data_IF_465892544481
#
_entry.id   IF_465892544481
#
_cell.length_a   1.000
_cell.length_b   1.000
_cell.length_c   1.000
_cell.angle_alpha   90.00
_cell.angle_beta   90.00
_cell.angle_gamma   90.00
#
_symmetry.space_group_name_H-M   'P 1'
#
loop_
_entity.id
_entity.type
_entity.pdbx_description
1 polymer ?
#
# COMPACT_ATOMS: atom_id res chain seq x y z
N UNK A 1 0.20 -12.32 -27.88
CA UNK A 1 -1.13 -13.30 -27.50
C UNK A 1 -2.37 -11.88 -26.86
N UNK A 2 -1.51 -12.02 -25.59
CA UNK A 2 -2.97 -11.00 -24.65
C UNK A 2 -2.77 -9.61 -25.44
N UNK A 3 -1.46 -8.53 -25.58
CA UNK A 3 -2.20 -7.41 -25.84
C UNK A 3 -2.22 -7.27 -27.37
N UNK A 4 -1.80 -8.27 -28.06
CA UNK A 4 -2.38 -8.35 -29.58
C UNK A 4 -3.67 -8.59 -29.21
N UNK A 5 -4.41 -9.44 -28.73
CA UNK A 5 -5.93 -9.35 -28.72
C UNK A 5 -6.65 -8.28 -28.49
N UNK A 6 -6.04 -7.76 -27.33
CA UNK A 6 -6.40 -6.66 -26.97
C UNK A 6 -6.76 -5.12 -28.02
N UNK A 7 -5.49 -5.46 -28.46
CA UNK A 7 -5.29 -4.32 -29.30
C UNK A 7 -5.96 -4.43 -30.75
N UNK A 8 -6.29 -5.77 -31.10
CA UNK A 8 -7.17 -6.00 -32.20
C UNK A 8 -8.49 -5.91 -31.77
N UNK A 9 -8.91 -6.49 -30.98
CA UNK A 9 -10.25 -7.30 -30.73
C UNK A 9 -10.89 -5.81 -29.89
N UNK A 10 -10.24 -4.90 -29.22
CA UNK A 10 -10.41 -4.01 -28.39
C UNK A 10 -10.80 -4.25 -27.21
N UNK A 11 -10.29 -3.02 -26.06
CA UNK A 11 -10.91 -3.17 -24.49
C UNK A 11 -12.26 -2.86 -24.05
N UNK A 12 -12.67 -3.55 -23.17
CA UNK A 12 -13.86 -3.65 -22.80
C UNK A 12 -14.48 -1.87 -22.07
N UNK A 13 -15.36 -1.25 -22.92
CA UNK A 13 -15.12 0.21 -22.80
C UNK A 13 -15.85 0.83 -21.13
N UNK A 14 -16.49 -0.53 -20.31
CA UNK A 14 -17.38 -0.69 -18.53
C UNK A 14 -15.75 -1.13 -18.44
N UNK A 15 -14.66 -1.61 -18.61
CA UNK A 15 -13.14 -1.42 -17.93
C UNK A 15 -12.20 -0.31 -17.87
N UNK A 16 -12.49 0.27 -19.37
CA UNK A 16 -11.79 1.67 -19.44
C UNK A 16 -12.28 2.37 -18.70
N UNK A 17 -13.33 2.51 -18.33
CA UNK A 17 -14.36 4.17 -17.86
C UNK A 17 -13.88 3.48 -16.35
N UNK A 18 -14.05 2.62 -15.74
CA UNK A 18 -13.94 2.14 -14.31
C UNK A 18 -12.19 2.82 -14.33
N UNK A 19 -11.35 2.49 -15.29
CA UNK A 19 -9.91 2.40 -14.77
C UNK A 19 -9.94 4.52 -14.74
N UNK A 20 -10.22 5.03 -15.36
CA UNK A 20 -10.50 6.74 -15.64
C UNK A 20 -11.30 6.47 -14.38
N UNK A 21 -12.90 6.65 -13.98
CA UNK A 21 -12.63 6.50 -12.54
C UNK A 21 -12.24 6.61 -11.31
N UNK A 22 -11.47 5.52 -11.60
CA UNK A 22 -10.28 5.57 -10.67
C UNK A 22 -9.02 6.17 -10.19
N UNK A 23 -9.07 6.69 -11.50
CA UNK A 23 -7.70 7.58 -11.72
C UNK A 23 -8.06 8.81 -11.46
N UNK A 24 -9.35 9.31 -11.66
CA UNK A 24 -9.92 10.74 -10.97
C UNK A 24 -10.19 10.39 -9.38
N UNK A 25 -10.37 9.66 -9.30
CA UNK A 25 -10.69 9.27 -7.53
C UNK A 25 -9.60 9.54 -6.66
N UNK A 26 -8.40 8.86 -6.85
CA UNK A 26 -7.39 8.69 -6.57
C UNK A 26 -6.88 10.27 -6.79
N UNK A 27 -6.79 11.30 -7.54
CA UNK A 27 -6.28 12.67 -7.96
C UNK A 27 -7.34 13.50 -7.12
N UNK A 28 -8.62 12.92 -7.24
CA UNK A 28 -9.13 14.26 -6.17
C UNK A 28 -9.10 13.69 -4.53
N UNK A 29 -8.91 12.65 -4.36
CA UNK A 29 -8.57 11.96 -3.05
C UNK A 29 -7.46 12.93 -2.58
N UNK A 30 -6.37 12.39 -3.17
CA UNK A 30 -5.41 12.91 -2.66
C UNK A 30 -4.57 12.90 -1.58
N UNK A 31 -4.65 11.14 -1.22
CA UNK A 31 -4.53 10.35 0.13
C UNK A 31 -3.52 9.66 -0.01
N UNK A 32 -2.67 10.26 0.49
CA UNK A 32 -1.22 9.02 0.01
C UNK A 32 -0.62 8.65 1.29
N UNK A 33 -1.07 7.80 2.13
CA UNK A 33 -1.23 6.74 3.40
C UNK A 33 -0.17 7.86 4.37
N UNK A 34 -0.52 8.61 4.59
CA UNK A 34 0.64 9.45 5.52
C UNK A 34 1.49 10.12 4.78
N UNK A 35 1.83 10.47 3.63
CA UNK A 35 2.71 10.83 3.31
C UNK A 35 2.08 12.93 3.17
N UNK A 36 2.25 13.94 3.51
CA UNK A 36 1.99 15.23 3.45
C UNK A 36 1.96 15.48 1.95
N UNK A 37 0.96 15.90 1.75
CA UNK A 37 0.57 16.46 0.54
C UNK A 37 1.49 17.19 -0.47
N UNK A 38 2.23 18.45 0.50
CA UNK A 38 2.53 19.69 0.02
C UNK A 38 4.01 18.46 -0.53
N UNK A 39 4.74 17.46 0.41
CA UNK A 39 5.81 16.48 -0.18
C UNK A 39 5.46 16.13 -1.93
N UNK A 40 4.28 15.31 -1.60
CA UNK A 40 3.97 14.46 -2.95
C UNK A 40 4.18 15.57 -3.73
N UNK A 41 3.18 16.52 -3.82
CA UNK A 41 2.89 17.24 -4.84
C UNK A 41 4.61 17.95 -5.34
N UNK A 42 5.08 18.67 -4.50
CA UNK A 42 6.48 18.81 -4.86
C UNK A 42 7.35 18.14 -5.12
N UNK A 43 7.57 16.57 -4.81
CA UNK A 43 7.82 15.59 -6.03
C UNK A 43 7.91 15.07 -7.63
N UNK A 44 6.64 15.37 -7.54
CA UNK A 44 5.88 15.32 -8.72
C UNK A 44 5.96 16.95 -9.42
N UNK A 45 6.02 17.50 -9.02
CA UNK A 45 6.65 18.95 -9.29
C UNK A 45 7.78 18.91 -9.99
N UNK A 46 8.38 18.38 -9.57
CA UNK A 46 10.40 18.56 -9.54
C UNK A 46 10.45 17.15 -10.49
N UNK A 47 9.78 16.63 -10.13
CA UNK A 47 10.27 15.28 -11.22
C UNK A 47 9.95 15.94 -12.71
N UNK A 48 8.48 16.68 -13.26
CA UNK A 48 8.38 17.40 -14.36
C UNK A 48 9.29 18.03 -14.53
N UNK A 49 10.06 19.49 -13.71
CA UNK A 49 10.54 20.44 -13.85
C UNK A 49 12.04 19.85 -14.28
N UNK A 50 12.95 18.86 -13.89
CA UNK A 50 13.58 18.38 -14.43
C UNK A 50 13.82 18.21 -16.12
N UNK A 51 12.55 18.14 -16.75
CA UNK A 51 11.84 18.23 -18.21
C UNK A 51 11.33 19.23 -18.88
N UNK A 52 10.97 19.97 -18.12
CA UNK A 52 9.89 20.94 -18.49
C UNK A 52 10.15 22.29 -17.86
N UNK A 53 9.91 23.31 -18.51
CA UNK A 53 9.67 25.31 -17.60
C UNK A 53 8.82 25.29 -16.90
N UNK A 54 7.46 23.97 -16.84
CA UNK A 54 6.32 24.85 -16.28
C UNK A 54 6.11 23.52 -15.59
N UNK A 55 6.72 23.77 -13.95
CA UNK A 55 6.70 22.47 -12.79
C UNK A 55 5.10 22.14 -12.71
N UNK A 56 4.59 23.24 -12.62
CA UNK A 56 3.19 22.78 -11.85
C UNK A 56 2.10 22.07 -13.23
N UNK A 57 2.59 22.01 -14.84
CA UNK A 57 1.29 20.91 -15.32
C UNK A 57 1.20 19.76 -15.19
N UNK A 58 1.61 18.73 -14.68
CA UNK A 58 1.86 17.96 -13.86
C UNK A 58 0.75 17.99 -12.73
N UNK A 59 0.30 18.98 -12.16
CA UNK A 59 -0.64 19.10 -10.92
C UNK A 59 -1.95 19.21 -11.64
N UNK A 60 -1.78 19.94 -13.11
CA UNK A 60 -2.90 20.62 -13.28
C UNK A 60 -4.04 19.33 -14.65
N UNK A 61 -4.43 18.46 -13.87
CA UNK A 61 -4.83 17.18 -14.41
C UNK A 61 -6.23 17.02 -14.78
N UNK A 62 -7.43 18.59 -14.66
CA UNK A 62 -8.58 18.15 -14.96
C UNK A 62 -8.78 18.25 -16.52
N UNK A 63 -7.96 19.21 -17.14
CA UNK A 63 -7.93 18.98 -18.53
C UNK A 63 -7.52 18.14 -19.46
N UNK A 64 -6.86 17.34 -19.26
CA UNK A 64 -6.49 16.07 -19.31
C UNK A 64 -7.22 15.03 -19.11
N UNK A 65 -7.69 15.17 -17.87
CA UNK A 65 -8.86 13.94 -17.51
C UNK A 65 -9.77 13.80 -18.14
N UNK A 66 -10.35 15.27 -19.10
CA UNK A 66 -11.82 15.55 -19.43
C UNK A 66 -11.07 15.21 -21.18
N UNK A 67 -9.93 15.31 -21.76
CA UNK A 67 -9.53 14.82 -22.68
C UNK A 67 -9.82 13.18 -22.95
N UNK A 68 -8.91 12.81 -21.57
CA UNK A 68 -8.55 11.06 -21.75
C UNK A 68 -10.37 10.66 -21.79
N UNK A 69 -11.17 10.92 -20.49
CA UNK A 69 -12.70 10.55 -20.40
C UNK A 69 -13.52 10.53 -22.02
N UNK A 70 -13.21 11.85 -22.91
CA UNK A 70 -13.56 11.97 -24.26
C UNK A 70 -13.07 11.19 -24.86
N UNK A 71 -11.69 10.39 -24.45
CA UNK A 71 -10.90 9.78 -25.45
C UNK A 71 -11.23 8.03 -25.14
N UNK A 72 -12.41 7.66 -24.01
CA UNK A 72 -12.69 6.48 -23.73
C UNK A 72 -13.36 5.46 -24.77
N UNK A 73 -13.74 5.96 -25.69
CA UNK A 73 -13.94 5.03 -27.21
C UNK A 73 -13.27 4.50 -27.65
N UNK A 74 -13.80 3.52 -28.10
CA UNK A 74 -12.87 2.38 -28.79
C UNK A 74 -11.84 2.75 -30.00
N UNK A 75 -10.30 2.41 -29.44
CA UNK A 75 -9.61 3.06 -31.00
C UNK A 75 -8.40 3.32 -29.82
N UNK A 76 -8.36 4.20 -29.15
CA UNK A 76 -7.28 5.33 -28.31
C UNK A 76 -6.43 4.27 -27.35
N UNK A 77 -7.21 3.54 -26.71
CA UNK A 77 -6.07 2.64 -26.34
C UNK A 77 -5.95 1.50 -27.10
N UNK A 78 -6.45 0.92 -27.86
CA UNK A 78 -5.73 -0.17 -28.62
C UNK A 78 -4.49 0.33 -29.21
N UNK A 79 -4.40 2.42 -29.61
CA UNK A 79 -3.48 2.67 -30.31
C UNK A 79 -2.24 2.62 -29.80
N UNK A 80 -2.46 3.24 -28.35
CA UNK A 80 -1.52 2.97 -27.47
C UNK A 80 -0.91 1.53 -27.06
N UNK A 81 -1.86 0.64 -26.67
CA UNK A 81 -1.02 -0.36 -27.18
C UNK A 81 -0.24 -1.00 -27.53
N UNK A 82 -0.92 -0.52 -28.83
CA UNK A 82 -0.10 -1.35 -30.70
C UNK A 82 1.40 0.15 -30.54
N UNK A 83 1.53 0.76 -31.10
CA UNK A 83 2.30 1.85 -31.32
C UNK A 83 3.57 1.61 -29.90
N UNK A 84 2.98 2.08 -28.16
CA UNK A 84 3.99 1.90 -26.88
C UNK A 84 4.41 0.63 -27.09
N UNK A 85 3.71 -0.24 -27.11
CA UNK A 85 4.10 -1.93 -26.12
C UNK A 85 4.36 -2.75 -27.51
N UNK A 86 3.18 -2.93 -28.78
CA UNK A 86 3.45 -4.30 -29.88
C UNK A 86 4.67 -3.74 -31.00
N UNK A 87 4.82 -2.60 -31.36
CA UNK A 87 5.60 -2.32 -32.16
C UNK A 87 7.02 -1.32 -31.63
N UNK A 88 6.81 -1.11 -30.41
CA UNK A 88 8.08 -0.72 -30.04
C UNK A 88 9.27 -1.46 -30.08
N UNK A 89 10.56 -1.08 -30.70
CA UNK A 89 11.44 -2.43 -30.64
C UNK A 89 12.72 -1.88 -29.59
N UNK A 90 12.27 -1.08 -28.66
CA UNK A 90 12.73 -1.12 -27.50
C UNK A 90 12.58 -1.86 -26.48
N UNK A 91 12.93 -3.10 -26.51
CA UNK A 91 12.32 -3.97 -25.29
C UNK A 91 13.24 -4.74 -24.74
N UNK A 92 13.51 -4.94 -23.09
CA UNK A 92 14.40 -5.63 -22.75
C UNK A 92 13.69 -6.96 -21.73
N UNK A 93 14.54 -7.93 -22.21
CA UNK A 93 14.10 -9.23 -21.09
C UNK A 93 14.64 -9.15 -20.38
N UNK A 94 14.46 -9.30 -19.14
CA UNK A 94 15.49 -9.63 -18.08
C UNK A 94 14.99 -11.21 -16.99
N UNK A 95 15.53 -11.85 -16.88
CA UNK A 95 15.26 -13.73 -16.01
C UNK A 95 16.70 -13.14 -15.24
N UNK A 96 16.43 -13.84 -13.94
CA UNK A 96 16.54 -13.99 -12.52
C UNK A 96 16.61 -15.19 -12.48
N UNK A 97 18.06 -15.62 -12.17
CA UNK A 97 17.84 -17.65 -11.72
C UNK A 97 17.93 -17.32 -10.70
N UNK A 98 17.80 -17.74 -9.41
CA UNK A 98 18.38 -18.40 -7.76
C UNK A 98 20.12 -18.99 -8.53
N UNK A 99 20.87 -18.95 -7.85
CA UNK A 99 22.25 -19.64 -7.76
C UNK A 99 22.50 -19.96 -6.18
N UNK A 100 22.57 -21.04 -6.08
CA UNK A 100 22.79 -21.35 -4.49
C UNK A 100 24.18 -21.36 -4.29
N UNK A 101 24.58 -20.69 -3.25
CA UNK A 101 25.88 -20.28 -2.93
C UNK A 101 26.30 -19.35 -3.25
N UNK A 102 25.36 -18.00 -4.19
CA UNK A 102 25.60 -17.29 -4.20
C UNK A 102 26.56 -15.85 -3.61
N UNK A 103 25.53 -15.87 -2.59
CA UNK A 103 26.12 -14.74 -1.23
C UNK A 103 27.32 -15.28 -0.52
N UNK A 104 28.02 -16.72 -0.64
CA UNK A 104 28.94 -16.91 0.23
C UNK A 104 30.11 -16.99 -1.01
N UNK A 105 29.87 -16.92 -2.26
CA UNK A 105 30.80 -16.64 -3.48
C UNK A 105 31.17 -15.22 -3.32
N UNK A 106 29.88 -14.38 -3.57
CA UNK A 106 30.40 -13.02 -3.11
C UNK A 106 31.28 -12.64 -1.95
N UNK A 107 31.12 -13.36 -0.83
CA UNK A 107 31.58 -12.90 0.18
C UNK A 107 33.27 -13.03 0.38
N UNK A 108 33.30 -14.65 -0.57
CA UNK A 108 34.78 -14.92 -0.68
C UNK A 108 35.54 -14.08 -1.29
N UNK A 109 34.68 -13.50 -2.60
CA UNK A 109 35.15 -12.70 -3.96
C UNK A 109 35.69 -11.42 -3.27
N UNK A 110 34.47 -10.99 -2.02
CA UNK A 110 34.72 -9.59 -1.84
C UNK A 110 35.98 -9.95 -0.32
N UNK A 111 36.25 -10.88 0.42
CA UNK A 111 37.55 -11.04 0.86
C UNK A 111 38.66 -11.30 0.59
N UNK A 112 38.56 -12.11 -0.68
CA UNK A 112 39.94 -11.82 -1.65
C UNK A 112 40.02 -10.73 -1.91
N UNK A 113 39.73 -9.62 -2.62
CA UNK A 113 39.94 -8.48 -2.68
C UNK A 113 40.42 -7.60 -1.37
N UNK A 114 39.92 -7.97 -0.42
CA UNK A 114 40.31 -7.21 0.83
C UNK A 114 41.50 -7.36 1.13
N UNK A 115 41.77 -8.92 1.32
CA UNK A 115 42.97 -9.36 1.08
C UNK A 115 44.49 -8.96 0.42
N UNK A 116 43.63 -8.82 -1.32
CA UNK A 116 45.27 -8.73 -1.63
C UNK A 116 45.43 -7.03 -2.03
N UNK A 117 44.37 -6.12 -1.57
CA UNK A 117 44.26 -4.67 -0.87
C UNK A 117 45.58 -4.79 0.07
N UNK A 118 45.11 -5.27 1.07
CA UNK A 118 45.98 -5.45 2.14
C UNK A 118 46.94 -6.00 2.43
N UNK A 119 47.29 -6.74 1.34
CA UNK A 119 48.85 -7.26 0.91
C UNK A 119 49.84 -5.99 0.03
N UNK A 120 49.10 -5.37 -0.37
CA UNK A 120 49.82 -4.31 -1.34
C UNK A 120 49.92 -3.02 -0.47
N UNK A 121 49.48 -3.23 0.92
CA UNK A 121 50.07 -2.05 2.03
C UNK A 121 51.15 -2.37 2.82
N UNK A 122 52.22 -1.16 2.81
CA UNK A 122 53.07 -1.26 4.01
C UNK A 122 52.75 -1.52 5.17
N UNK A 123 53.58 -1.44 6.20
CA UNK A 123 53.22 -1.73 7.92
C UNK A 123 52.84 -0.26 8.11
N UNK A 124 53.27 1.27 7.53
CA UNK A 124 53.03 2.30 8.10
C UNK A 124 51.43 2.62 7.52
N UNK A 125 51.03 2.09 6.32
CA UNK A 125 49.75 2.21 5.82
C UNK A 125 48.84 1.29 7.00
N UNK A 126 49.01 0.72 7.32
CA UNK A 126 48.27 -0.77 7.72
C UNK A 126 47.88 -0.01 9.30
N UNK A 127 49.21 0.68 9.64
CA UNK A 127 48.84 1.25 10.81
C UNK A 127 48.17 3.02 11.42
N UNK A 128 48.34 3.24 10.07
CA UNK A 128 48.16 4.53 9.61
C UNK A 128 46.04 3.99 9.88
N UNK A 129 45.58 3.08 8.73
CA UNK A 129 44.25 2.61 9.07
C UNK A 129 43.44 2.69 9.92
N UNK A 130 44.39 1.52 11.21
CA UNK A 130 44.64 1.17 12.05
C UNK A 130 43.88 2.55 13.38
N UNK A 131 44.56 3.19 13.14
CA UNK A 131 44.88 4.74 14.04
C UNK A 131 43.92 5.41 13.92
N UNK A 132 42.99 5.59 11.81
CA UNK A 132 42.28 6.52 11.45
C UNK A 132 40.80 5.46 12.22
N UNK A 133 41.18 4.15 12.26
CA UNK A 133 39.85 3.53 12.55
C UNK A 133 39.45 3.57 14.02
N UNK A 134 40.24 3.49 14.66
CA UNK A 134 40.18 4.08 16.05
C UNK A 134 39.63 5.21 16.59
N UNK A 135 40.27 6.41 15.78
CA UNK A 135 39.75 7.94 16.14
C UNK A 135 38.49 7.63 15.30
N UNK A 136 37.95 7.18 14.59
CA UNK A 136 36.41 7.23 13.85
C UNK A 136 35.97 6.56 14.98
N UNK A 137 35.99 4.89 16.06
CA UNK A 137 35.19 4.75 16.97
C UNK A 137 35.29 5.58 17.70
N UNK A 138 36.54 6.14 18.03
CA UNK A 138 35.97 7.06 19.55
C UNK A 138 34.99 7.83 19.37
N UNK A 139 35.07 8.97 17.99
CA UNK A 139 34.10 9.87 17.84
C UNK A 139 32.73 9.43 17.42
N UNK A 140 32.59 8.39 17.07
CA UNK A 140 31.40 7.73 17.23
C UNK A 140 30.54 7.51 18.40
N UNK A 141 31.47 6.81 19.61
CA UNK A 141 31.51 6.68 21.23
C UNK A 141 31.63 7.98 22.15
N UNK A 142 31.82 9.24 21.74
CA UNK A 142 31.80 10.45 22.38
C UNK A 142 30.81 11.34 22.26
N UNK A 143 30.14 11.89 23.67
CA UNK A 143 28.90 12.01 23.70
C UNK A 143 29.47 13.73 23.03
N UNK A 144 28.20 14.05 22.56
CA UNK A 144 28.37 15.43 22.11
C UNK A 144 28.46 16.71 23.33
N UNK A 145 28.78 17.49 23.33
CA UNK A 145 28.84 18.70 24.23
C UNK A 145 27.43 18.92 24.90
N UNK A 146 27.25 19.36 26.07
CA UNK A 146 26.32 19.90 26.39
C UNK A 146 25.83 21.59 25.88
N UNK A 147 26.87 22.02 24.76
CA UNK A 147 27.26 23.40 24.23
C UNK A 147 27.13 23.49 22.69
N UNK A 148 27.30 22.46 22.39
CA UNK A 148 27.15 21.61 20.70
C UNK A 148 25.75 21.44 21.10
N UNK A 149 25.09 20.74 21.59
CA UNK A 149 23.88 19.98 22.07
C UNK A 149 22.71 21.43 22.04
N UNK A 150 23.04 22.73 22.68
CA UNK A 150 22.33 24.04 23.42
C UNK A 150 22.25 24.81 21.46
N UNK A 151 23.24 23.91 20.50
CA UNK A 151 23.31 25.02 19.28
C UNK A 151 22.03 24.73 18.62
N UNK A 152 21.54 23.62 18.57
CA UNK A 152 20.41 23.07 17.81
C UNK A 152 19.39 23.86 18.49
N UNK A 153 18.04 24.36 17.80
CA UNK A 153 17.55 24.97 18.04
C UNK A 153 15.70 24.46 18.44
N UNK A 154 15.31 24.54 19.34
CA UNK A 154 14.51 24.21 19.87
C UNK A 154 13.30 24.50 20.01
N UNK A 155 11.90 24.25 19.83
CA UNK A 155 10.34 25.03 20.36
C UNK A 155 10.33 25.06 21.96
N UNK A 156 9.87 26.04 22.39
CA UNK A 156 9.57 26.21 24.20
C UNK A 156 8.16 25.46 23.94
N UNK A 157 8.30 24.97 25.30
CA UNK A 157 6.95 23.69 25.55
C UNK A 157 5.52 24.94 25.48
N UNK A 158 5.80 26.22 25.33
CA UNK A 158 4.40 27.38 24.92
C UNK A 158 4.47 27.45 23.72
N UNK A 159 5.13 27.12 22.44
CA UNK A 159 4.71 26.86 21.10
C UNK A 159 4.10 25.00 20.88
N UNK A 160 3.74 24.26 21.56
CA UNK A 160 2.68 23.13 22.07
C UNK A 160 1.55 23.62 22.49
N UNK A 161 0.56 22.83 21.53
CA UNK A 161 -0.77 23.09 21.59
C UNK A 161 -1.32 22.06 23.30
N UNK A 162 -2.03 22.86 24.11
CA UNK A 162 -1.70 22.19 26.03
C UNK A 162 -3.30 20.76 25.42
N UNK A 163 -3.55 21.53 24.47
CA UNK A 163 -5.11 20.74 24.54
C UNK A 163 -5.07 19.58 23.32
N UNK A 164 -5.24 17.69 23.14
CA UNK A 164 -5.13 17.40 21.91
C UNK A 164 -6.53 17.70 21.26
N UNK A 165 -6.72 17.49 20.00
CA UNK A 165 -7.87 17.87 19.51
C UNK A 165 -9.00 17.35 19.44
N UNK A 166 -10.05 17.35 19.43
CA UNK A 166 -11.09 16.99 19.76
C UNK A 166 -11.77 17.07 18.46
N UNK A 167 -12.28 15.45 17.81
CA UNK A 167 -12.59 15.63 16.51
C UNK A 167 -14.15 15.15 17.57
N UNK A 168 -15.47 16.01 17.54
CA UNK A 168 -16.43 15.84 17.14
C UNK A 168 -16.98 14.56 16.39
N UNK A 169 -17.99 13.58 17.10
CA UNK A 169 -18.54 12.64 16.84
C UNK A 169 -20.03 12.78 17.19
N UNK A 170 -20.63 12.40 15.97
CA UNK A 170 -22.13 12.58 15.82
C UNK A 170 -22.40 10.76 16.39
N UNK A 171 -23.33 10.80 17.33
CA UNK A 171 -24.18 9.88 17.79
C UNK A 171 -25.19 9.50 17.43
N UNK A 172 -25.62 8.53 16.55
CA UNK A 172 -26.64 8.22 15.79
C UNK A 172 -26.94 6.36 16.23
N UNK A 173 -28.25 6.28 15.69
CA UNK A 173 -28.82 5.06 16.09
C UNK A 173 -29.83 4.14 14.89
N UNK A 174 -29.01 3.87 13.54
CA UNK A 174 -29.86 3.17 13.18
C UNK A 174 -30.13 1.70 13.02
N UNK A 175 -31.33 1.39 12.75
CA UNK A 175 -31.93 -0.04 13.00
C UNK A 175 -31.23 -0.99 14.40
N UNK A 176 -31.00 0.10 15.36
CA UNK A 176 -30.64 -0.49 16.31
C UNK A 176 -28.86 -0.62 16.53
N UNK A 177 -28.62 0.07 15.46
CA UNK A 177 -27.25 -0.31 15.55
C UNK A 177 -26.88 1.49 15.91
N UNK A 178 -25.28 1.57 16.60
CA UNK A 178 -24.75 2.39 17.14
C UNK A 178 -23.90 3.13 15.48
N UNK A 179 -24.39 4.25 15.36
CA UNK A 179 -23.57 4.67 14.20
C UNK A 179 -22.71 6.08 14.68
N UNK A 180 -21.56 6.26 14.43
CA UNK A 180 -20.77 6.98 14.66
C UNK A 180 -20.45 7.89 13.07
N UNK A 181 -20.90 9.11 13.27
CA UNK A 181 -20.55 10.25 12.17
C UNK A 181 -19.80 11.25 12.33
N UNK A 182 -18.95 11.12 11.17
CA UNK A 182 -17.67 12.31 11.62
C UNK A 182 -17.98 13.03 10.31
N UNK A 183 -18.25 14.50 10.20
CA UNK A 183 -18.52 15.62 9.39
C UNK A 183 -17.22 16.00 9.08
N UNK A 184 -17.10 16.74 7.43
CA UNK A 184 -15.51 17.00 7.05
C UNK A 184 -15.58 17.85 5.88
N UNK A 185 -14.63 18.17 5.38
CA UNK A 185 -14.30 18.78 3.76
C UNK A 185 -13.64 16.99 3.50
N UNK A 186 -14.29 16.23 2.41
CA UNK A 186 -13.80 15.14 2.06
C UNK A 186 -13.91 15.25 0.78
N UNK A 187 -14.18 16.15 -0.45
CA UNK A 187 -13.83 16.43 -1.81
C UNK A 187 -15.43 15.70 -2.31
N UNK A 188 -16.23 15.55 -1.82
CA UNK A 188 -17.28 14.13 -2.37
C UNK A 188 -16.98 12.87 -1.82
N UNK A 189 -16.47 12.52 -1.14
CA UNK A 189 -15.78 11.00 -0.82
C UNK A 189 -16.49 10.68 0.56
N UNK A 190 -17.01 9.46 0.53
CA UNK A 190 -17.53 9.21 1.73
C UNK A 190 -17.07 7.87 2.16
N UNK A 191 -16.83 7.55 3.47
CA UNK A 191 -15.61 6.71 4.25
C UNK A 191 -16.85 6.02 4.94
N UNK A 192 -17.05 4.42 4.56
CA UNK A 192 -17.72 3.96 5.35
C UNK A 192 -17.04 2.97 6.23
N UNK A 193 -17.09 2.50 7.48
CA UNK A 193 -16.81 1.20 8.07
C UNK A 193 -17.75 0.65 9.34
N UNK A 194 -18.20 -0.91 8.58
CA UNK A 194 -18.66 -1.50 9.35
C UNK A 194 -17.82 -2.29 10.56
N UNK A 195 -18.43 -3.12 11.80
CA UNK A 195 -17.19 -3.28 12.43
C UNK A 195 -18.49 -4.69 13.15
N UNK A 196 -17.92 -5.60 13.06
CA UNK A 196 -18.82 -7.31 13.29
C UNK A 196 -17.69 -7.56 14.25
N UNK A 197 -18.64 -7.79 15.26
CA UNK A 197 -17.94 -8.71 16.54
C UNK A 197 -17.92 -9.79 16.14
N UNK A 198 -16.21 -10.71 16.45
CA UNK A 198 -15.73 -11.82 16.27
C UNK A 198 -15.69 -12.59 17.51
N UNK A 199 -16.20 -12.58 18.66
CA UNK A 199 -16.01 -13.09 20.10
C UNK A 199 -16.83 -14.59 19.74
N UNK A 200 -17.84 -14.27 19.37
CA UNK A 200 -18.33 -15.78 18.65
C UNK A 200 -17.75 -16.55 17.90
N UNK A 201 -16.69 -16.17 17.72
CA UNK A 201 -15.54 -17.16 16.73
C UNK A 201 -14.62 -18.00 17.57
N UNK A 202 -14.89 -19.38 17.56
CA UNK A 202 -13.91 -20.16 18.47
C UNK A 202 -12.76 -19.64 18.10
N UNK A 203 -11.95 -20.60 19.20
CA UNK A 203 -10.45 -19.76 19.32
C UNK A 203 -9.29 -20.69 17.58
N UNK A 204 -9.76 -21.82 18.12
CA UNK A 204 -9.15 -22.75 16.93
C UNK A 204 -9.52 -22.46 15.37
N UNK A 205 -10.71 -21.81 15.29
CA UNK A 205 -11.09 -21.09 13.90
C UNK A 205 -10.05 -19.64 13.73
N UNK A 206 -9.99 -19.18 14.64
CA UNK A 206 -9.25 -18.00 14.22
C UNK A 206 -8.01 -18.02 12.90
N UNK A 207 -7.47 -19.27 13.06
CA UNK A 207 -6.34 -18.96 11.65
C UNK A 207 -7.30 -18.83 10.40
N UNK A 208 -8.26 -19.49 10.44
CA UNK A 208 -9.25 -20.01 9.33
C UNK A 208 -9.95 -18.76 9.17
N UNK A 209 -10.39 -17.87 9.97
CA UNK A 209 -11.15 -16.83 9.87
C UNK A 209 -9.88 -15.21 9.19
N UNK A 210 -8.92 -15.49 9.53
CA UNK A 210 -7.94 -14.88 8.69
C UNK A 210 -8.03 -14.75 7.23
N UNK A 211 -7.73 -16.49 6.65
CA UNK A 211 -8.07 -16.88 5.58
C UNK A 211 -9.20 -16.59 4.81
N UNK A 212 -10.00 -16.99 5.40
CA UNK A 212 -11.75 -16.11 5.31
C UNK A 212 -11.74 -14.97 4.51
N UNK A 213 -11.38 -13.93 5.33
CA UNK A 213 -11.30 -12.43 4.90
C UNK A 213 -10.43 -12.45 3.63
N UNK A 214 -9.24 -13.12 3.47
CA UNK A 214 -8.52 -12.95 2.95
C UNK A 214 -8.57 -13.45 1.06
N UNK A 215 -9.89 -14.23 1.43
CA UNK A 215 -10.63 -14.81 0.14
C UNK A 215 -12.05 -13.58 0.14
N UNK A 216 -12.45 -13.27 0.30
CA UNK A 216 -13.38 -11.96 0.51
C UNK A 216 -13.40 -10.92 -0.30
N UNK A 217 -13.84 -10.82 -1.80
CA UNK A 217 -14.16 -10.16 -3.10
C UNK A 217 -12.87 -10.52 -4.14
N UNK A 218 -12.48 -11.79 -3.86
CA UNK A 218 -11.63 -12.32 -4.40
C UNK A 218 -12.01 -13.66 -5.01
N UNK A 219 -13.88 -14.11 -4.57
CA UNK A 219 -14.06 -15.28 -5.20
C UNK A 219 -15.31 -14.70 -5.88
N UNK A 220 -16.32 -15.79 -6.71
CA UNK A 220 -17.44 -15.65 -7.27
C UNK A 220 -18.49 -15.35 -6.15
N UNK A 221 -19.44 -14.46 -6.48
CA UNK A 221 -20.05 -14.72 -5.67
C UNK A 221 -21.94 -15.36 -6.31
N UNK A 222 -23.21 -14.84 -5.82
CA UNK A 222 -24.40 -15.57 -6.40
C UNK A 222 -24.22 -14.99 -7.61
N UNK A 223 -24.10 -13.64 -8.08
CA UNK A 223 -24.37 -12.67 -9.21
C UNK A 223 -23.07 -12.41 -9.72
N UNK A 224 -21.84 -12.41 -9.88
CA UNK A 224 -20.71 -12.38 -10.31
C UNK A 224 -19.72 -12.69 -10.60
N UNK A 225 -18.72 -13.44 -11.28
CA UNK A 225 -17.83 -14.12 -11.69
C UNK A 225 -16.91 -13.43 -10.61
N UNK A 226 -15.39 -13.74 -10.38
CA UNK A 226 -14.60 -12.84 -9.21
C UNK A 226 -13.92 -12.01 -10.20
N UNK A 227 -14.12 -11.69 -11.96
CA UNK A 227 -13.61 -10.87 -12.25
C UNK A 227 -14.29 -9.73 -12.60
N UNK A 228 -15.87 -9.84 -12.96
CA UNK A 228 -17.01 -8.96 -13.10
C UNK A 228 -16.80 -8.31 -11.61
N UNK A 229 -16.69 -8.83 -10.30
CA UNK A 229 -17.06 -8.89 -9.13
C UNK A 229 -15.87 -7.67 -8.35
N UNK A 230 -14.66 -7.77 -8.92
CA UNK A 230 -13.46 -6.97 -9.24
C UNK A 230 -13.59 -5.53 -10.07
N UNK A 231 -14.59 -6.00 -11.18
CA UNK A 231 -14.67 -4.72 -12.22
C UNK A 231 -15.63 -3.86 -11.07
N UNK A 232 -16.63 -4.06 -11.02
CA UNK A 232 -17.81 -3.56 -10.09
C UNK A 232 -17.43 -2.69 -8.83
N UNK A 233 -16.77 -3.52 -8.22
CA UNK A 233 -15.55 -3.06 -7.03
C UNK A 233 -15.31 -1.56 -7.76
N UNK A 234 -13.82 -1.50 -8.36
CA UNK A 234 -13.56 -0.94 -8.91
C UNK A 234 -14.03 -0.09 -10.22
N UNK A 235 -15.72 -0.30 -10.34
CA UNK A 235 -16.32 0.77 -11.74
C UNK A 235 -16.71 2.13 -9.89
N UNK A 236 -17.13 1.21 -8.88
CA UNK A 236 -18.29 1.99 -7.79
C UNK A 236 -17.41 2.41 -6.87
N UNK A 237 -16.42 1.60 -6.12
CA UNK A 237 -15.70 2.32 -5.27
C UNK A 237 -13.98 2.56 -5.73
N UNK A 238 -13.95 3.26 -4.42
CA UNK A 238 -12.00 3.59 -4.82
C UNK A 238 -11.51 2.36 -3.71
N UNK A 239 -12.15 0.98 -3.43
CA UNK A 239 -11.89 0.09 -2.85
C UNK A 239 -12.83 -0.40 -1.60
N UNK A 240 -12.99 -1.89 -1.79
CA UNK A 240 -13.35 -2.71 -0.33
C UNK A 240 -12.07 -3.20 0.22
N UNK A 241 -12.05 -2.96 1.83
CA UNK A 241 -11.28 -3.64 2.66
C UNK A 241 -12.02 -4.01 3.56
N UNK A 242 -11.39 -5.55 4.23
CA UNK A 242 -11.70 -6.40 5.14
C UNK A 242 -10.19 -6.76 6.24
N UNK A 243 -10.29 -6.90 6.80
CA UNK A 243 -9.51 -6.83 8.31
C UNK A 243 -10.24 -6.97 9.36
N UNK A 244 -8.89 -7.60 10.34
CA UNK A 244 -9.66 -7.97 11.50
C UNK A 244 -8.68 -6.88 12.27
N UNK A 245 -9.39 -6.30 13.15
CA UNK A 245 -8.65 -5.32 14.34
C UNK A 245 -9.25 -6.10 15.63
N UNK A 246 -8.03 -5.67 16.77
CA UNK A 246 -8.29 -5.61 17.83
C UNK A 246 -8.13 -5.13 18.80
N UNK A 247 -9.84 -4.41 19.24
CA UNK A 247 -9.66 -2.93 20.54
C UNK A 247 -9.14 -3.05 21.91
N UNK A 248 -8.11 -2.28 22.39
CA UNK A 248 -8.31 -3.13 24.09
C UNK A 248 -8.11 -1.28 24.63
N UNK A 249 -9.35 -1.77 25.70
CA UNK A 249 -9.48 0.11 25.95
C UNK A 249 -8.34 -0.29 27.23
N UNK A 250 -7.56 1.52 27.55
CA UNK A 250 -6.33 1.58 28.15
C UNK A 250 -6.14 0.85 29.14
N UNK A 251 -7.48 0.90 30.29
CA UNK A 251 -7.50 0.14 31.78
C UNK A 251 -8.23 -0.86 31.64
N UNK A 252 -8.44 -2.14 30.82
CA UNK A 252 -9.26 -2.52 30.81
C UNK A 252 -8.23 -4.26 30.35
N UNK A 253 -8.64 -5.62 30.53
CA UNK A 253 -7.64 -6.30 30.16
C UNK A 253 -8.47 -7.20 29.03
N UNK A 254 -9.76 -6.89 29.08
CA UNK A 254 -10.84 -7.41 27.91
C UNK A 254 -9.97 -6.42 26.68
N UNK A 255 -10.19 -7.42 25.38
CA UNK A 255 -10.38 -6.80 24.33
C UNK A 255 -11.33 -7.16 23.50
N UNK A 256 -11.45 -6.38 22.09
CA UNK A 256 -12.94 -6.25 21.33
C UNK A 256 -11.93 -6.54 19.92
N UNK A 257 -12.31 -8.30 19.71
CA UNK A 257 -11.94 -8.48 18.56
C UNK A 257 -13.44 -7.99 16.98
N UNK A 258 -12.62 -7.13 16.22
CA UNK A 258 -13.64 -7.07 15.39
C UNK A 258 -13.01 -6.99 13.94
N UNK A 259 -14.18 -8.14 13.13
CA UNK A 259 -13.96 -7.53 11.34
C UNK A 259 -14.34 -6.71 11.11
N UNK A 260 -13.79 -5.57 10.53
CA UNK A 260 -14.24 -4.28 9.64
C UNK A 260 -14.29 -4.68 8.27
N UNK A 261 -15.19 -3.84 8.27
CA UNK A 261 -14.93 -3.95 6.37
C UNK A 261 -15.10 -2.59 6.00
N UNK A 262 -14.58 -1.90 5.13
CA UNK A 262 -14.18 -0.68 5.44
C UNK A 262 -14.59 -0.58 3.46
N UNK A 263 -15.25 0.95 2.89
CA UNK A 263 -15.37 1.33 1.76
C UNK A 263 -14.79 2.83 1.89
N UNK A 264 -14.34 3.33 0.61
CA UNK A 264 -14.50 5.21 -0.23
C UNK A 264 -15.15 4.84 -1.10
N UNK A 265 -15.68 5.64 -1.55
CA UNK A 265 -16.66 5.77 -2.79
C UNK A 265 -17.01 7.76 -2.64
N UNK A 266 -17.15 8.07 -4.21
CA UNK A 266 -18.20 9.15 -4.43
C UNK A 266 -19.61 8.96 -3.75
N UNK A 267 -20.10 10.16 -3.12
CA UNK A 267 -20.92 10.25 -2.35
C UNK A 267 -21.85 9.50 -3.17
N UNK A 268 -22.40 9.67 -4.61
CA UNK A 268 -23.62 8.95 -5.28
C UNK A 268 -23.37 7.52 -5.48
N UNK A 269 -22.23 7.21 -5.41
CA UNK A 269 -22.34 5.89 -5.38
C UNK A 269 -21.93 4.94 -4.17
N UNK A 270 -22.03 5.60 -3.19
CA UNK A 270 -21.92 4.85 -1.54
C UNK A 270 -23.28 3.64 -1.53
N UNK A 271 -24.92 3.69 -1.85
CA UNK A 271 -25.56 2.29 -2.57
C UNK A 271 -25.08 1.36 -3.62
N UNK A 272 -24.47 1.75 -4.16
CA UNK A 272 -23.53 0.47 -4.56
C UNK A 272 -22.45 0.27 -4.35
N UNK A 273 -21.62 0.52 -3.02
CA UNK A 273 -20.48 0.00 -2.44
C UNK A 273 -21.33 -0.67 -1.49
N UNK A 274 -22.34 -0.41 -1.11
CA UNK A 274 -23.03 -1.34 0.22
C UNK A 274 -23.85 -2.36 -0.36
N UNK A 275 -24.43 -1.91 -1.72
CA UNK A 275 -25.14 -3.27 -2.23
C UNK A 275 -23.58 -4.61 -2.41
N UNK A 276 -22.53 -3.81 -2.93
CA UNK A 276 -21.53 -4.89 -3.18
C UNK A 276 -21.03 -5.61 -1.99
N UNK A 277 -20.93 -4.62 -0.65
CA UNK A 277 -20.28 -4.97 0.56
C UNK A 277 -21.82 -6.42 0.77
N UNK A 278 -22.93 -6.12 0.75
CA UNK A 278 -23.55 -7.12 0.82
C UNK A 278 -23.17 -8.32 0.54
N UNK A 279 -23.34 -7.93 -1.44
CA UNK A 279 -23.47 -9.17 -2.25
C UNK A 279 -21.88 -9.87 -1.80
N UNK A 280 -20.84 -9.42 -1.30
CA UNK A 280 -19.37 -10.11 -0.50
C UNK A 280 -19.99 -10.78 0.49
N UNK A 281 -20.35 -10.17 1.28
CA UNK A 281 -20.37 -10.80 2.76
C UNK A 281 -21.74 -11.80 2.93
N UNK A 282 -22.11 -11.66 2.04
CA UNK A 282 -23.54 -12.80 1.89
C UNK A 282 -23.90 -13.62 1.08
N UNK A 283 -23.25 -13.96 -0.16
CA UNK A 283 -23.41 -14.38 -1.10
C UNK A 283 -22.00 -14.71 -2.04
N UNK A 284 -20.76 -14.79 -1.37
CA UNK A 284 -19.48 -15.48 -1.95
C UNK A 284 -19.79 -17.07 -2.16
N UNK A 285 -19.08 -17.41 -3.13
CA UNK A 285 -19.39 -19.11 -3.04
C UNK A 285 -17.61 -19.37 -3.15
N UNK A 286 -17.40 -20.90 -1.83
CA UNK A 286 -16.51 -21.06 -2.04
C UNK A 286 -16.01 -22.52 -2.09
N UNK A 287 -16.67 -22.51 -3.24
CA UNK A 287 -16.53 -23.52 -4.22
C UNK A 287 -15.54 -23.93 -5.02
N UNK A 288 -15.08 -23.01 -5.68
CA UNK A 288 -13.96 -23.17 -6.36
C UNK A 288 -12.40 -23.36 -5.97
N UNK A 289 -12.52 -24.95 -5.98
CA UNK A 289 -10.86 -25.02 -4.86
C UNK A 289 -9.61 -24.77 -5.68
N UNK A 290 -9.85 -24.13 -7.48
CA UNK A 290 -8.49 -23.59 -8.07
C UNK A 290 -8.00 -22.40 -7.92
N UNK A 291 -9.54 -21.75 -7.74
CA UNK A 291 -9.16 -20.25 -7.38
C UNK A 291 -8.92 -19.95 -5.87
N UNK A 292 -9.35 -20.99 -5.04
CA UNK A 292 -8.87 -20.74 -3.47
C UNK A 292 -7.57 -21.02 -3.24
N UNK A 293 -6.79 -21.85 -4.00
CA UNK A 293 -5.52 -22.59 -4.28
C UNK A 293 -4.71 -21.77 -4.79
N UNK A 294 -4.92 -21.12 -6.09
CA UNK A 294 -4.36 -19.36 -6.44
C UNK A 294 -3.96 -18.45 -5.36
N UNK A 295 -5.21 -18.25 -4.74
CA UNK A 295 -5.14 -16.87 -3.65
C UNK A 295 -4.36 -17.25 -2.53
N UNK A 296 -4.48 -18.93 -2.23
CA UNK A 296 -3.34 -19.03 -0.82
C UNK A 296 -2.21 -19.31 -1.46
N UNK A 297 -1.40 -19.78 -2.79
CA UNK A 297 0.22 -19.57 -2.94
C UNK A 297 -0.12 -18.00 -3.30
N UNK A 298 -0.65 -17.31 -3.32
CA UNK A 298 -0.01 -15.92 -3.77
C UNK A 298 0.21 -15.50 -2.18
N UNK A 299 -0.80 -15.55 -1.08
CA UNK A 299 -0.48 -15.20 0.31
C UNK A 299 0.69 -15.80 0.78
N UNK A 300 0.94 -17.21 0.64
CA UNK A 300 2.49 -17.49 1.05
C UNK A 300 3.53 -16.86 0.35
N UNK A 301 3.46 -16.91 -1.12
CA UNK A 301 4.21 -15.78 -1.07
C UNK A 301 4.77 -14.70 -1.06
N UNK A 302 3.24 -13.92 -0.41
CA UNK A 302 3.67 -12.29 0.08
C UNK A 302 4.32 -12.67 1.83
N UNK A 303 3.93 -14.05 2.20
CA UNK A 303 4.31 -13.88 3.75
C UNK A 303 5.79 -14.33 3.46
N UNK A 304 6.64 -15.21 3.08
CA UNK A 304 7.75 -15.33 2.88
C UNK A 304 8.81 -14.14 2.26
N UNK A 305 8.11 -13.42 1.52
CA UNK A 305 8.76 -12.15 1.37
C UNK A 305 8.75 -11.27 2.40
N UNK A 306 8.24 -10.58 3.59
CA UNK A 306 7.72 -10.52 4.40
C UNK A 306 8.74 -11.00 5.23
N UNK A 307 9.02 -12.11 5.35
CA UNK A 307 10.22 -12.77 6.33
C UNK A 307 11.28 -11.84 6.07
N UNK A 308 11.26 -12.70 4.66
CA UNK A 308 13.24 -11.93 3.69
C UNK A 308 13.52 -10.62 4.03
N UNK A 309 12.34 -9.50 3.88
CA UNK A 309 12.60 -7.84 3.50
C UNK A 309 12.28 -6.96 4.59
N UNK A 310 11.40 -7.86 5.56
CA UNK A 310 10.82 -7.08 6.84
C UNK A 310 10.67 -8.20 7.93
N UNK A 311 11.79 -9.26 8.14
CA UNK A 311 12.28 -9.74 9.47
C UNK A 311 11.67 -8.96 11.35
N UNK A 312 12.39 -8.15 10.77
CA UNK A 312 12.24 -6.89 12.36
C UNK A 312 10.89 -7.29 12.58
N UNK A 313 9.68 -6.92 11.85
CA UNK A 313 8.60 -6.35 12.10
C UNK A 313 7.88 -7.56 12.26
N UNK A 314 8.21 -8.59 11.94
CA UNK A 314 7.90 -10.51 12.31
C UNK A 314 8.31 -10.92 13.47
N UNK A 315 9.49 -10.59 13.56
CA UNK A 315 10.41 -10.28 15.16
C UNK A 315 9.58 -9.60 15.95
N UNK A 316 9.14 -8.71 16.33
CA UNK A 316 8.37 -7.67 17.26
C UNK A 316 7.06 -8.22 16.88
N UNK A 317 6.53 -8.65 16.34
CA UNK A 317 4.58 -9.29 16.57
C UNK A 317 4.91 -10.14 16.92
N UNK A 318 5.71 -11.02 16.70
CA UNK A 318 5.70 -12.67 17.64
C UNK A 318 6.08 -12.45 18.68
N UNK A 319 6.95 -11.26 19.13
CA UNK A 319 7.16 -10.96 20.83
C UNK A 319 6.25 -10.52 21.34
N UNK A 320 5.44 -9.48 20.68
CA UNK A 320 4.06 -8.84 20.84
C UNK A 320 2.20 -9.81 21.03
N UNK A 321 2.91 -10.81 21.06
CA UNK A 321 1.72 -12.14 20.45
C UNK A 321 1.72 -12.67 21.87
N UNK A 322 2.74 -13.12 22.96
CA UNK A 322 2.31 -13.26 24.44
C UNK A 322 1.92 -12.20 25.34
N UNK A 323 1.81 -10.80 25.07
CA UNK A 323 1.63 -9.54 25.83
C UNK A 323 0.29 -9.29 26.05
#
# INVERSE_FOLDING_TARGET
DTLTSLADNGLSERIVQASVNIKEFGLREAEFGGFPKGLVFTLSALSHWMYSDQPNEILEFEAPLKTIKESVKKGYFESLIRDYLLENNHKIMVTLLPEKGLTEKRLQEKNDKLQQFKSGLSQDEIDSYVRTTQTLIDKQLTEDSEEDLKTIPLLNLSDLNKKAEDIALIHEKVENNLTLLHTGETRGISYVKYFFDTKTIPQDQLPYLSLFISLLGKVSTTQYSYEELSNEILFHTGGIGFSLNTFQPMNQEEFHPKLTVSTKALNPNIPDANRLITEIMSQSKFDDKERIREIIQELKSRMEMIIMNSGHQVASMRLLSYL
#
